data_IF_780435355897
#
_entry.id   IF_780435355897
#
_cell.length_a   1.000
_cell.length_b   1.000
_cell.length_c   1.000
_cell.angle_alpha   90.00
_cell.angle_beta   90.00
_cell.angle_gamma   90.00
#
_symmetry.space_group_name_H-M   'P 1'
#
loop_
_entity.id
_entity.type
_entity.pdbx_description
1 polymer ?
#
# COMPACT_ATOMS: atom_id res chain seq x y z
N UNK A 1 -7.40 -7.54 32.88
CA UNK A 1 -6.41 -6.63 32.16
C UNK A 1 -5.18 -7.62 31.66
N UNK A 2 -4.56 -8.71 31.43
CA UNK A 2 -3.76 -8.94 31.22
C UNK A 2 -4.19 -9.34 29.42
N UNK A 3 -5.55 -10.24 29.45
CA UNK A 3 -5.96 -10.43 28.20
C UNK A 3 -6.05 -9.21 26.99
N UNK A 4 -6.47 -8.26 27.62
CA UNK A 4 -7.34 -6.53 27.16
C UNK A 4 -5.15 -6.06 26.03
N UNK A 5 -4.86 -6.21 27.26
CA UNK A 5 -2.93 -6.05 26.71
C UNK A 5 -2.74 -6.89 25.66
N UNK A 6 -3.08 -8.33 25.34
CA UNK A 6 -2.17 -8.94 24.64
C UNK A 6 -3.02 -9.05 23.46
N UNK A 7 -4.29 -8.27 23.06
CA UNK A 7 -5.34 -8.40 22.60
C UNK A 7 -5.04 -6.82 21.74
N UNK A 8 -4.67 -6.04 22.94
CA UNK A 8 -4.48 -4.26 21.87
C UNK A 8 -2.97 -4.19 21.01
N UNK A 9 -2.34 -4.91 21.78
CA UNK A 9 -0.99 -5.13 21.37
C UNK A 9 -0.61 -5.68 19.70
N UNK A 10 -1.41 -7.41 19.93
CA UNK A 10 -1.50 -8.09 18.98
C UNK A 10 -2.25 -7.17 17.33
N UNK A 11 -3.29 -6.70 18.28
CA UNK A 11 -4.16 -5.53 16.95
C UNK A 11 -3.02 -4.78 16.44
N UNK A 12 -2.55 -4.14 17.36
CA UNK A 12 -1.14 -2.81 16.88
C UNK A 12 -0.05 -3.32 15.82
N UNK A 13 0.41 -4.51 15.79
CA UNK A 13 1.00 -5.10 14.78
C UNK A 13 0.30 -5.25 13.62
N UNK A 14 -1.15 -5.90 13.83
CA UNK A 14 -1.48 -5.99 12.90
C UNK A 14 -2.04 -4.54 11.85
N UNK A 15 -2.46 -3.13 12.74
CA UNK A 15 -2.41 -1.97 12.30
C UNK A 15 -1.39 -1.48 11.21
N UNK A 16 0.11 -1.52 12.24
CA UNK A 16 0.86 -1.19 12.07
C UNK A 16 1.18 -2.04 10.40
N UNK A 17 1.15 -3.54 10.41
CA UNK A 17 1.55 -4.10 8.86
C UNK A 17 0.59 -3.24 8.19
N UNK A 18 -0.58 -3.21 8.08
CA UNK A 18 -2.02 -2.84 7.06
C UNK A 18 -1.44 -1.08 7.05
N UNK A 19 -1.16 -0.32 7.83
CA UNK A 19 -0.41 0.92 7.86
C UNK A 19 0.76 1.14 6.41
N UNK A 20 1.73 0.44 6.66
CA UNK A 20 2.94 0.93 5.91
C UNK A 20 2.07 0.32 4.72
N UNK A 21 1.44 -0.93 3.98
CA UNK A 21 0.10 -1.66 2.67
C UNK A 21 -0.18 -0.25 2.40
N UNK A 22 -1.41 -0.20 2.97
CA UNK A 22 -2.31 1.33 2.58
C UNK A 22 -1.91 2.45 2.35
N UNK A 23 -0.59 2.73 2.59
CA UNK A 23 0.56 4.28 2.68
C UNK A 23 0.64 3.71 1.11
N UNK A 24 1.70 2.91 1.05
CA UNK A 24 1.88 2.12 -0.51
C UNK A 24 1.05 2.06 -1.25
N UNK A 25 -0.12 1.43 -1.13
CA UNK A 25 -1.08 1.61 -2.13
C UNK A 25 -1.52 3.49 -2.67
N UNK A 26 -2.01 3.87 -1.04
CA UNK A 26 -2.43 5.12 -1.76
C UNK A 26 -1.06 6.09 -2.85
N UNK A 27 -0.10 6.31 -2.35
CA UNK A 27 0.63 6.70 -2.52
C UNK A 27 1.49 6.58 -3.90
N UNK A 28 1.14 4.89 -4.60
CA UNK A 28 0.98 4.63 -6.30
C UNK A 28 0.19 5.17 -6.78
N UNK A 29 -1.00 4.98 -6.51
CA UNK A 29 -2.27 5.58 -7.00
C UNK A 29 -2.36 6.89 -7.45
N UNK A 30 -1.74 7.99 -6.52
CA UNK A 30 -1.88 9.24 -6.94
C UNK A 30 -0.71 9.69 -7.74
N UNK A 31 0.16 8.37 -8.09
CA UNK A 31 2.18 8.67 -8.62
C UNK A 31 1.78 8.98 -9.95
N UNK A 32 1.39 10.46 -10.65
CA UNK A 32 1.79 10.22 -12.26
C UNK A 32 2.65 9.67 -12.97
N UNK A 33 3.98 10.10 -11.87
CA UNK A 33 5.38 9.18 -12.45
C UNK A 33 4.98 7.40 -13.15
N UNK A 34 4.45 6.67 -11.99
CA UNK A 34 4.17 5.41 -12.00
C UNK A 34 3.30 4.81 -12.98
N UNK A 35 2.44 5.86 -13.30
CA UNK A 35 1.47 5.96 -14.74
C UNK A 35 2.09 6.10 -15.77
N UNK A 36 3.09 6.97 -16.13
CA UNK A 36 3.48 7.35 -17.05
C UNK A 36 4.72 6.93 -17.66
N UNK A 37 5.34 6.29 -16.48
CA UNK A 37 7.25 4.87 -16.75
C UNK A 37 5.81 3.90 -16.95
N UNK A 38 5.58 3.48 -16.66
CA UNK A 38 4.16 2.30 -17.30
C UNK A 38 3.83 2.76 -19.08
N UNK A 39 3.40 3.73 -19.01
CA UNK A 39 3.06 4.09 -20.69
C UNK A 39 3.94 4.13 -21.71
N UNK A 40 5.64 4.33 -20.78
CA UNK A 40 6.39 4.38 -21.55
C UNK A 40 6.99 3.45 -22.07
N UNK A 41 7.00 1.91 -20.60
CA UNK A 41 7.59 0.74 -20.51
C UNK A 41 7.00 0.21 -21.67
N UNK A 42 5.28 0.08 -21.54
CA UNK A 42 4.57 -1.12 -22.56
C UNK A 42 3.88 -0.15 -23.60
N UNK A 43 4.78 0.96 -24.52
CA UNK A 43 4.39 1.56 -25.46
C UNK A 43 2.62 1.69 -25.54
N UNK A 44 2.33 1.91 -24.52
CA UNK A 44 0.77 2.33 -24.83
C UNK A 44 0.72 3.49 -25.71
N UNK A 45 1.26 4.32 -26.08
CA UNK A 45 1.22 5.71 -27.50
C UNK A 45 1.16 4.67 -28.74
N UNK A 46 1.89 4.00 -28.68
CA UNK A 46 1.74 2.67 -30.34
C UNK A 46 0.82 2.13 -30.35
N UNK A 47 0.36 1.37 -29.20
CA UNK A 47 -0.25 0.53 -29.07
C UNK A 47 -2.35 0.90 -28.88
N UNK A 48 -2.24 2.40 -28.66
CA UNK A 48 -3.86 3.04 -28.71
C UNK A 48 -3.57 4.06 -29.37
N UNK A 49 -2.33 5.05 -30.41
CA UNK A 49 -2.55 6.05 -30.89
C UNK A 49 -2.88 7.35 -30.16
N UNK A 50 -2.51 7.00 -29.15
CA UNK A 50 -2.90 8.05 -28.13
C UNK A 50 -1.33 8.79 -27.68
N UNK A 51 -1.67 10.04 -28.11
CA UNK A 51 -0.09 10.71 -27.52
C UNK A 51 0.29 10.93 -26.37
N UNK A 52 1.35 11.16 -25.95
CA UNK A 52 1.61 10.62 -24.57
C UNK A 52 0.88 12.53 -23.17
N UNK A 53 0.86 13.54 -23.98
CA UNK A 53 0.28 14.89 -23.36
C UNK A 53 -1.31 14.02 -23.78
N UNK A 54 -2.05 13.11 -24.16
CA UNK A 54 -3.64 13.26 -23.28
C UNK A 54 -3.22 12.11 -22.77
N UNK A 55 -2.34 10.77 -22.85
CA UNK A 55 -1.98 9.91 -21.98
C UNK A 55 -1.89 10.71 -20.43
N UNK A 56 -1.46 11.58 -20.43
CA UNK A 56 -0.75 12.55 -18.57
C UNK A 56 -2.39 13.06 -18.80
N UNK A 57 -2.84 13.50 -19.70
CA UNK A 57 -4.20 13.91 -19.07
C UNK A 57 -5.03 12.75 -18.64
N UNK A 58 -5.00 11.88 -18.97
CA UNK A 58 -5.96 10.88 -19.08
C UNK A 58 -5.70 10.34 -17.09
N UNK A 59 -4.36 9.84 -17.28
CA UNK A 59 -4.17 10.12 -16.08
C UNK A 59 -4.42 10.86 -14.48
N UNK A 60 -4.23 12.00 -15.16
CA UNK A 60 -5.01 13.07 -14.05
C UNK A 60 -6.09 12.80 -13.94
N UNK A 61 -6.67 12.45 -14.85
CA UNK A 61 -8.89 12.44 -14.72
C UNK A 61 -8.70 11.26 -13.95
N UNK A 62 -8.44 10.20 -14.14
CA UNK A 62 -8.33 8.90 -13.63
C UNK A 62 -8.23 9.18 -12.10
N UNK A 63 -6.75 9.72 -11.47
CA UNK A 63 -6.57 9.90 -10.23
C UNK A 63 -7.31 11.00 -9.37
N UNK A 64 -8.03 11.98 -10.20
CA UNK A 64 -8.98 12.74 -9.60
C UNK A 64 -10.09 12.08 -9.57
N UNK A 65 -10.90 10.88 -10.30
CA UNK A 65 -11.83 10.25 -10.04
C UNK A 65 -11.84 9.49 -8.87
N UNK A 66 -10.86 8.85 -8.61
CA UNK A 66 -10.50 7.82 -7.63
C UNK A 66 -10.06 8.49 -6.48
N UNK A 67 -10.01 9.84 -6.16
CA UNK A 67 -10.32 10.30 -4.97
C UNK A 67 -11.13 11.68 -5.04
N UNK A 68 -12.63 10.89 -5.83
CA UNK A 68 -13.70 11.74 -5.73
C UNK A 68 -13.66 13.02 -5.28
N UNK A 69 -12.58 14.20 -6.77
CA UNK A 69 -12.44 15.29 -6.79
C UNK A 69 -12.88 15.65 -8.47
N UNK A 70 -13.59 14.49 -9.29
CA UNK A 70 -14.01 14.50 -10.01
C UNK A 70 -15.60 13.21 -10.32
N UNK A 71 -16.49 13.38 -10.54
CA UNK A 71 -17.53 12.76 -11.49
C UNK A 71 -17.26 11.56 -12.44
N UNK A 72 -16.16 12.27 -13.35
CA UNK A 72 -16.38 11.88 -14.10
C UNK A 72 -14.63 10.94 -14.56
N UNK A 73 -14.77 9.64 -14.96
CA UNK A 73 -14.08 8.71 -15.19
C UNK A 73 -13.11 8.34 -16.57
N UNK A 74 -13.70 9.52 -17.73
CA UNK A 74 -13.27 9.87 -18.50
C UNK A 74 -12.81 11.17 -18.92
N UNK A 75 -12.24 11.89 -20.27
CA UNK A 75 -12.07 13.07 -20.79
C UNK A 75 -13.04 13.22 -22.27
N UNK A 76 -14.20 14.32 -21.62
CA UNK A 76 -15.02 13.67 -22.72
C UNK A 76 -15.43 13.95 -24.04
N UNK A 77 -14.13 14.69 -24.76
CA UNK A 77 -13.71 15.22 -25.81
C UNK A 77 -13.23 13.56 -26.39
N UNK A 78 -13.29 12.73 -25.35
CA UNK A 78 -12.22 11.10 -26.26
C UNK A 78 -12.96 10.39 -26.30
N UNK A 79 -14.11 9.87 -25.03
CA UNK A 79 -15.23 9.21 -24.69
C UNK A 79 -14.38 7.40 -24.73
N UNK A 80 -13.20 7.48 -24.85
CA UNK A 80 -12.04 6.67 -24.27
C UNK A 80 -12.36 4.87 -24.26
N UNK A 81 -13.43 4.87 -23.04
CA UNK A 81 -13.70 3.71 -22.42
C UNK A 81 -15.30 2.89 -22.70
N UNK A 82 -15.20 2.00 -22.74
CA UNK A 82 -17.14 1.61 -23.41
C UNK A 82 -17.65 1.87 -22.13
N UNK A 83 -18.68 1.26 -21.84
CA UNK A 83 -20.12 1.68 -20.54
C UNK A 83 -19.28 0.64 -19.85
N UNK A 84 -19.21 -0.47 -20.21
CA UNK A 84 -18.58 -1.78 -19.18
C UNK A 84 -16.79 -1.87 -18.48
N UNK A 85 -16.18 -0.94 -19.49
CA UNK A 85 -14.82 -0.64 -18.30
C UNK A 85 -15.20 0.57 -17.63
N UNK A 86 -16.09 1.87 -17.67
CA UNK A 86 -16.79 2.53 -16.95
C UNK A 86 -16.85 1.97 -15.72
N UNK A 87 -18.16 0.96 -15.74
CA UNK A 87 -18.22 0.47 -14.17
C UNK A 87 -17.41 -0.71 -13.84
N UNK A 88 -16.72 -1.31 -14.32
CA UNK A 88 -15.34 -1.61 -13.85
C UNK A 88 -14.62 -0.71 -13.41
N UNK A 89 -13.98 0.39 -13.86
CA UNK A 89 -13.38 1.78 -13.32
C UNK A 89 -14.04 2.10 -12.11
N UNK A 90 -15.47 2.08 -11.57
CA UNK A 90 -16.56 2.47 -10.35
C UNK A 90 -15.98 1.62 -9.40
N UNK A 91 -15.80 -0.20 -9.70
CA UNK A 91 -15.45 -1.06 -8.97
C UNK A 91 -14.22 -0.77 -7.97
N UNK A 92 -13.39 0.22 -9.14
CA UNK A 92 -11.61 0.07 -8.92
C UNK A 92 -11.83 1.16 -7.89
N UNK A 93 -12.43 2.16 -8.40
CA UNK A 93 -12.44 3.38 -7.41
C UNK A 93 -13.10 2.82 -6.01
N UNK A 94 -13.96 2.24 -6.11
CA UNK A 94 -14.76 1.60 -4.71
C UNK A 94 -13.34 0.98 -3.53
N UNK A 95 -12.57 0.12 -4.37
CA UNK A 95 -11.73 -0.28 -4.24
C UNK A 95 -10.52 0.70 -3.32
N UNK A 96 -10.05 1.55 -4.07
CA UNK A 96 -9.25 2.67 -3.23
C UNK A 96 -9.97 3.46 -2.77
N UNK A 97 -11.39 4.06 -2.43
CA UNK A 97 -11.81 4.66 -1.32
C UNK A 97 -11.50 3.79 0.18
N UNK A 98 -12.16 2.09 -0.51
CA UNK A 98 -12.26 1.61 0.96
C UNK A 98 -10.42 1.52 1.42
N UNK A 99 -9.25 1.28 0.73
CA UNK A 99 -7.76 1.39 1.12
C UNK A 99 -7.91 2.38 2.05
N UNK A 100 -8.34 3.93 1.84
CA UNK A 100 -7.98 5.24 2.33
C UNK A 100 -8.64 5.10 3.62
N UNK A 101 -9.92 4.47 4.00
CA UNK A 101 -11.01 4.38 4.65
C UNK A 101 -10.24 3.30 5.56
N UNK A 102 -9.71 2.05 5.39
CA UNK A 102 -8.40 1.31 6.21
C UNK A 102 -7.30 2.06 6.41
N UNK A 103 -6.73 2.58 6.01
CA UNK A 103 -5.65 3.31 5.93
C UNK A 103 -5.76 4.51 7.08
N UNK A 104 -7.20 5.22 7.08
CA UNK A 104 -7.25 6.21 8.14
C UNK A 104 -7.88 5.52 9.45
N UNK A 105 -8.01 4.36 9.75
CA UNK A 105 -8.65 3.61 10.66
C UNK A 105 -7.49 3.63 11.31
N UNK A 106 -6.53 2.63 10.80
CA UNK A 106 -5.81 1.93 11.58
C UNK A 106 -4.37 3.14 11.98
N UNK A 107 -4.36 3.96 11.41
CA UNK A 107 -3.78 5.41 11.43
C UNK A 107 -4.10 6.14 13.02
N UNK A 108 -5.37 6.11 12.91
CA UNK A 108 -6.33 6.92 13.80
C UNK A 108 -6.00 5.73 15.20
N UNK A 109 -6.06 4.52 14.98
CA UNK A 109 -5.65 3.33 16.10
C UNK A 109 -4.30 3.64 16.54
N UNK A 110 -3.47 3.62 15.64
CA UNK A 110 -2.03 3.90 15.88
C UNK A 110 -1.40 5.04 16.90
N UNK A 111 -2.34 5.67 16.11
CA UNK A 111 -1.87 7.60 17.20
C UNK A 111 -2.91 7.24 18.43
N UNK A 112 -3.84 6.62 18.74
CA UNK A 112 -4.57 7.01 19.92
C UNK A 112 -3.57 5.70 20.89
N UNK A 113 -3.57 4.09 20.36
CA UNK A 113 -2.41 3.34 20.96
C UNK A 113 -1.45 3.90 21.59
N UNK A 114 -0.57 4.76 20.62
CA UNK A 114 1.03 5.55 21.26
C UNK A 114 0.46 6.80 22.23
N UNK A 115 -0.24 7.21 22.02
CA UNK A 115 -0.79 8.58 22.99
C UNK A 115 -0.90 7.45 24.11
N UNK A 116 -2.03 6.73 24.18
CA UNK A 116 -2.32 5.97 25.53
C UNK A 116 -1.38 5.37 26.00
N UNK A 117 -0.64 4.59 25.58
CA UNK A 117 0.91 3.78 25.74
C UNK A 117 1.69 4.88 26.75
N UNK A 118 2.09 6.51 25.79
CA UNK A 118 2.60 7.69 26.59
C UNK A 118 2.51 7.92 27.90
N UNK A 119 1.14 8.12 27.83
CA UNK A 119 0.32 8.61 29.15
C UNK A 119 0.07 7.62 30.04
N UNK A 120 0.29 6.18 29.73
CA UNK A 120 -0.07 5.42 31.13
C UNK A 120 1.00 4.49 31.39
N UNK A 121 2.43 4.87 30.51
CA UNK A 121 3.95 2.99 31.02
C UNK A 121 5.08 4.65 30.91
N UNK A 122 4.80 5.65 31.34
CA UNK A 122 5.63 6.85 32.39
C UNK A 122 6.77 6.61 31.98
N UNK A 123 7.53 6.73 30.27
CA UNK A 123 8.15 6.97 29.42
C UNK A 123 9.19 5.50 29.24
N UNK A 124 8.16 3.79 29.45
CA UNK A 124 8.54 2.99 29.18
C UNK A 124 8.59 2.54 27.21
N UNK A 125 9.40 3.56 26.63
CA UNK A 125 9.72 4.12 24.95
C UNK A 125 9.76 2.81 24.16
N UNK A 126 11.04 2.10 24.77
CA UNK A 126 11.30 0.81 24.83
C UNK A 126 10.41 -0.25 24.13
N UNK A 127 9.56 -0.28 24.70
CA UNK A 127 8.60 -1.30 24.42
C UNK A 127 7.46 -0.99 23.68
N UNK A 128 7.07 0.28 23.35
CA UNK A 128 6.54 0.55 21.90
C UNK A 128 7.43 0.48 20.63
N UNK A 129 8.80 0.76 20.84
CA UNK A 129 9.87 0.37 19.73
C UNK A 129 10.07 -0.90 19.81
N UNK A 130 10.03 -2.24 20.84
CA UNK A 130 9.52 -3.35 20.53
C UNK A 130 8.21 -3.88 19.65
N UNK A 131 7.61 -3.57 19.45
CA UNK A 131 6.25 -3.32 18.68
C UNK A 131 6.38 -3.35 17.47
N UNK A 132 6.58 -1.77 17.51
CA UNK A 132 7.40 -1.58 16.00
C UNK A 132 8.19 -2.26 15.56
N UNK A 133 8.97 -2.93 15.71
CA UNK A 133 10.08 -3.98 15.03
C UNK A 133 9.60 -5.12 14.61
N UNK A 134 8.84 -5.26 15.44
CA UNK A 134 7.93 -6.82 15.22
C UNK A 134 6.52 -6.79 14.49
N UNK A 135 6.07 -5.33 14.16
CA UNK A 135 4.95 -5.30 13.12
C UNK A 135 6.12 -5.18 12.01
N UNK A 136 7.18 -4.45 12.01
CA UNK A 136 7.97 -4.53 10.97
C UNK A 136 8.67 -6.00 10.14
N UNK A 137 8.86 -6.74 11.11
CA UNK A 137 9.23 -8.30 10.88
C UNK A 137 7.62 -9.36 10.43
N UNK A 138 6.77 -8.98 11.15
CA UNK A 138 5.38 -9.44 10.69
C UNK A 138 5.09 -9.25 9.58
N UNK A 139 5.51 -7.71 8.72
CA UNK A 139 5.32 -6.83 7.52
C UNK A 139 6.50 -7.71 6.40
N UNK A 140 7.47 -7.94 6.77
CA UNK A 140 8.39 -8.54 5.78
C UNK A 140 8.17 -10.11 6.02
N UNK A 141 7.85 -10.39 6.41
CA UNK A 141 7.06 -12.17 6.48
C UNK A 141 6.00 -11.71 5.09
N UNK A 142 5.07 -11.15 5.92
CA UNK A 142 3.87 -11.07 4.83
C UNK A 142 4.24 -10.78 3.43
N UNK A 143 4.90 -9.93 3.33
CA UNK A 143 5.51 -9.36 2.06
C UNK A 143 6.44 -10.46 1.23
N UNK A 144 7.07 -11.32 1.90
CA UNK A 144 7.98 -12.51 1.65
C UNK A 144 7.26 -13.38 0.80
N UNK A 145 5.73 -13.55 2.00
CA UNK A 145 5.33 -14.98 1.55
C UNK A 145 4.25 -15.00 -0.05
N UNK A 146 3.83 -13.50 0.17
CA UNK A 146 2.58 -12.74 -0.90
C UNK A 146 3.64 -13.14 -2.32
N UNK A 147 4.97 -12.09 -2.17
CA UNK A 147 6.40 -12.64 -2.86
C UNK A 147 6.17 -13.81 -4.03
N UNK A 148 6.72 -15.00 -2.55
CA UNK A 148 6.87 -15.97 -3.60
C UNK A 148 6.01 -16.43 -4.37
N UNK A 149 4.88 -16.29 -3.49
CA UNK A 149 3.27 -17.09 -4.40
C UNK A 149 2.99 -16.07 -5.79
N UNK A 150 3.22 -15.31 -5.52
CA UNK A 150 2.92 -13.86 -6.82
C UNK A 150 3.99 -14.59 -8.02
N UNK A 151 5.16 -14.67 -7.36
CA UNK A 151 6.45 -14.97 -8.92
C UNK A 151 6.55 -15.93 -9.26
N UNK A 152 5.38 -17.61 -8.75
CA UNK A 152 5.35 -18.72 -9.16
C UNK A 152 3.65 -18.45 -10.00
N UNK A 153 2.99 -17.52 -9.85
CA UNK A 153 1.18 -17.38 -10.19
C UNK A 153 0.88 -16.30 -9.93
N UNK A 154 1.78 -15.53 -10.70
CA UNK A 154 0.89 -13.56 -10.69
C UNK A 154 -0.31 -13.71 -11.85
N UNK A 155 -0.39 -13.85 -12.47
CA UNK A 155 -1.65 -14.40 -13.53
C UNK A 155 -2.99 -14.90 -12.85
N UNK A 156 -2.84 -16.09 -12.01
CA UNK A 156 -3.68 -16.38 -11.16
C UNK A 156 -4.13 -15.61 -10.20
N UNK A 157 -3.30 -15.08 -9.60
CA UNK A 157 -3.27 -14.37 -8.31
C UNK A 157 -4.20 -13.24 -8.81
N UNK A 158 -4.22 -12.53 -9.90
CA UNK A 158 -4.36 -11.29 -10.46
C UNK A 158 -6.02 -11.81 -10.80
N UNK A 159 -6.37 -12.95 -11.30
CA UNK A 159 -7.50 -13.19 -11.41
C UNK A 159 -8.38 -13.90 -10.25
N UNK A 160 -7.98 -14.36 -8.92
CA UNK A 160 -8.20 -14.58 -8.40
C UNK A 160 -8.88 -13.33 -7.32
N UNK A 161 -7.81 -12.36 -7.43
CA UNK A 161 -8.25 -10.75 -6.71
C UNK A 161 -9.10 -10.17 -7.42
N UNK A 162 -9.29 -10.89 -8.86
CA UNK A 162 -11.08 -9.67 -9.27
C UNK A 162 -11.74 -10.88 -9.03
N UNK A 163 -12.10 -11.67 -9.04
CA UNK A 163 -12.96 -12.66 -8.23
C UNK A 163 -13.55 -12.05 -6.68
N UNK A 164 -12.18 -12.26 -5.82
CA UNK A 164 -12.68 -11.48 -4.63
C UNK A 164 -13.28 -10.34 -4.54
N UNK A 165 -12.58 -9.61 -5.11
CA UNK A 165 -13.07 -7.91 -5.11
C UNK A 165 -14.10 -7.04 -6.15
N UNK A 166 -14.85 -8.07 -7.21
CA UNK A 166 -15.21 -7.92 -7.85
C UNK A 166 -16.64 -8.31 -8.40
N UNK A 167 -16.28 -9.89 -7.98
CA UNK A 167 -17.26 -11.03 -8.35
C UNK A 167 -16.99 -11.55 -9.49
N UNK A 168 -18.48 -12.16 -9.93
CA UNK A 168 -18.26 -12.65 -11.22
C UNK A 168 -17.93 -11.61 -12.70
N UNK A 169 -17.57 -12.12 -13.41
CA UNK A 169 -17.66 -11.00 -14.72
C UNK A 169 -18.50 -10.54 -14.75
N UNK A 170 -19.49 -11.10 -15.03
CA UNK A 170 -20.93 -10.86 -15.40
C UNK A 170 -22.00 -9.96 -14.69
N UNK A 171 -21.01 -9.42 -13.93
CA UNK A 171 -21.67 -8.38 -12.70
C UNK A 171 -20.57 -6.99 -12.77
N UNK A 172 -19.10 -7.36 -12.88
CA UNK A 172 -18.36 -6.58 -12.95
C UNK A 172 -17.68 -7.02 -14.29
N UNK A 173 -17.83 -5.96 -15.12
CA UNK A 173 -16.77 -6.69 -16.36
C UNK A 173 -15.48 -5.88 -16.41
N UNK A 174 -14.51 -7.02 -15.34
CA UNK A 174 -13.12 -6.95 -15.37
C UNK A 174 -12.32 -7.59 -16.35
N UNK A 175 -13.07 -8.58 -17.16
CA UNK A 175 -12.21 -9.42 -18.22
C UNK A 175 -12.40 -8.57 -19.64
N UNK A 176 -11.22 -8.53 -19.97
CA UNK A 176 -11.09 -6.93 -20.98
C UNK A 176 -10.67 -7.78 -21.93
N UNK A 177 -10.78 -7.42 -23.59
CA UNK A 177 -10.35 -7.81 -24.68
C UNK A 177 -9.26 -6.95 -25.33
N UNK A 178 -8.11 -7.28 -25.30
CA UNK A 178 -6.76 -6.50 -25.28
C UNK A 178 -6.89 -5.74 -26.98
N UNK A 179 -7.95 -6.85 -27.64
CA UNK A 179 -7.85 -6.12 -29.13
C UNK A 179 -8.69 -4.37 -29.65
N UNK A 180 -9.49 -4.65 -28.63
CA UNK A 180 -10.42 -3.10 -28.44
C UNK A 180 -10.46 -2.41 -27.07
N UNK A 181 -10.33 -2.90 -26.04
CA UNK A 181 -10.44 -2.31 -24.73
C UNK A 181 -8.78 -1.42 -24.27
N UNK A 182 -9.62 -0.37 -24.22
CA UNK A 182 -8.63 0.82 -23.77
C UNK A 182 -8.13 0.37 -22.84
N UNK A 183 -9.31 0.48 -21.46
CA UNK A 183 -8.58 0.01 -19.90
C UNK A 183 -7.12 -1.04 -19.96
N UNK A 184 -7.27 -2.57 -20.63
CA UNK A 184 -6.60 -3.06 -20.65
C UNK A 184 -5.12 -2.85 -21.31
N UNK A 185 -5.27 -2.06 -22.44
CA UNK A 185 -4.14 -1.32 -23.57
C UNK A 185 -3.63 -0.38 -22.56
N UNK A 186 -3.99 0.15 -21.75
CA UNK A 186 -3.79 1.42 -20.90
C UNK A 186 -2.83 0.89 -19.44
N UNK A 187 -3.07 -0.69 -19.11
CA UNK A 187 -2.93 -1.25 -18.05
C UNK A 187 -2.52 -2.36 -18.17
N UNK A 188 -1.81 -3.11 -19.01
CA UNK A 188 -1.57 -4.61 -19.74
C UNK A 188 -1.11 -5.19 -18.43
N UNK A 189 -1.31 -6.28 -18.16
CA UNK A 189 -1.41 -7.63 -16.75
C UNK A 189 0.24 -7.53 -16.60
N UNK A 190 0.94 -7.03 -17.57
CA UNK A 190 2.40 -7.13 -16.80
C UNK A 190 3.10 -5.66 -16.03
N UNK A 191 2.01 -4.65 -16.30
CA UNK A 191 1.95 -3.28 -15.68
C UNK A 191 1.46 -3.90 -14.38
N UNK A 192 0.48 -4.69 -14.19
CA UNK A 192 -0.02 -4.91 -12.96
C UNK A 192 1.10 -5.90 -11.53
N UNK A 193 1.84 -6.78 -12.42
CA UNK A 193 2.89 -7.51 -12.19
C UNK A 193 4.01 -6.05 -11.79
N UNK A 194 4.52 -5.02 -12.60
CA UNK A 194 5.27 -4.62 -12.17
C UNK A 194 5.11 -3.60 -10.62
N UNK A 195 3.79 -3.10 -10.95
CA UNK A 195 3.44 -2.25 -9.55
C UNK A 195 2.93 -3.26 -8.54
N UNK A 196 2.83 -4.69 -8.09
CA UNK A 196 3.15 -5.54 -7.27
C UNK A 196 4.48 -5.86 -6.91
N UNK A 197 5.41 -5.73 -7.89
CA UNK A 197 6.84 -6.12 -7.17
C UNK A 197 7.31 -4.76 -6.87
N UNK A 198 7.11 -3.13 -7.36
CA UNK A 198 7.51 -1.95 -6.84
C UNK A 198 6.72 -1.72 -5.81
N UNK A 199 5.31 -2.05 -5.46
CA UNK A 199 5.03 -2.03 -4.25
C UNK A 199 5.22 -2.82 -2.78
N UNK A 200 5.50 -3.91 -3.01
CA UNK A 200 6.60 -4.91 -2.19
C UNK A 200 7.45 -4.69 -2.11
N UNK A 201 8.85 -3.97 -2.81
CA UNK A 201 10.18 -3.58 -2.74
C UNK A 201 9.55 -2.40 -1.65
N UNK A 202 9.00 -1.42 -2.30
CA UNK A 202 8.76 -0.52 -0.99
C UNK A 202 8.79 -0.57 -0.08
N UNK A 203 7.11 -1.12 0.61
CA UNK A 203 6.90 -2.20 1.50
C UNK A 203 7.87 -2.64 2.71
N UNK A 204 8.83 -3.33 2.00
CA UNK A 204 10.09 -3.58 2.57
C UNK A 204 11.09 -2.92 2.76
N UNK A 205 11.23 -1.94 2.19
CA UNK A 205 12.22 -0.91 2.57
C UNK A 205 12.01 0.04 3.37
N UNK A 206 10.57 0.69 3.24
CA UNK A 206 9.62 1.42 4.93
C UNK A 206 10.27 0.31 5.82
N UNK A 207 9.80 -1.25 5.88
CA UNK A 207 9.86 -1.86 7.36
C UNK A 207 11.19 -2.16 7.42
N UNK A 208 12.24 -2.28 6.49
CA UNK A 208 13.47 -1.90 7.01
C UNK A 208 14.30 -1.15 7.89
N UNK A 209 13.82 0.42 7.06
CA UNK A 209 13.89 1.75 7.88
C UNK A 209 13.71 2.05 9.04
N UNK A 210 12.47 1.50 9.29
CA UNK A 210 11.87 1.96 10.62
C UNK A 210 11.92 1.37 11.59
N UNK A 211 12.20 -0.40 11.20
CA UNK A 211 12.88 -1.41 12.14
C UNK A 211 13.79 -1.19 12.83
N UNK A 212 15.16 -0.46 11.38
CA UNK A 212 16.24 -0.36 11.94
C UNK A 212 16.36 0.73 12.47
N UNK A 213 15.55 1.79 12.49
CA UNK A 213 15.77 2.57 13.63
C UNK A 213 14.99 2.76 15.02
N UNK A 214 14.08 1.74 15.18
CA UNK A 214 13.37 1.79 16.42
C UNK A 214 14.22 0.46 17.08
N UNK A 215 15.30 -0.03 16.05
CA UNK A 215 16.42 -0.85 17.27
C UNK A 215 17.71 -0.17 17.64
N UNK A 216 18.05 1.03 16.36
CA UNK A 216 18.79 1.38 16.83
C UNK A 216 19.31 2.61 18.27
N UNK A 217 17.19 3.34 18.16
CA UNK A 217 17.37 4.33 19.28
C UNK A 217 17.92 4.23 20.64
N UNK A 218 17.13 2.69 21.45
CA UNK A 218 17.16 2.54 22.20
C UNK A 218 18.87 1.87 22.66
N UNK A 219 19.46 1.29 22.04
CA UNK A 219 20.89 0.71 21.52
C UNK A 219 22.16 1.76 21.92
N UNK A 220 21.40 3.37 21.18
CA UNK A 220 21.89 4.85 21.57
C UNK A 220 22.17 4.71 23.02
N UNK A 221 20.83 5.03 23.49
CA UNK A 221 20.03 5.76 24.44
C UNK A 221 20.95 4.60 25.73
N UNK A 222 20.81 3.52 25.73
CA UNK A 222 21.69 2.73 26.50
C UNK A 222 23.19 3.11 26.73
N UNK A 223 23.43 2.76 25.56
CA UNK A 223 25.64 3.15 25.61
C UNK A 223 25.55 4.35 26.31
N UNK A 224 24.88 5.64 25.36
CA UNK A 224 24.95 6.80 26.62
C UNK A 224 24.79 6.65 27.77
N UNK A 225 23.55 6.48 28.18
CA UNK A 225 23.61 5.84 29.51
C UNK A 225 24.90 5.33 30.34
N UNK A 226 25.40 4.10 30.11
CA UNK A 226 26.67 3.65 30.03
C UNK A 226 27.40 4.32 30.42
N UNK A 227 27.58 5.12 29.56
CA UNK A 227 28.98 6.02 29.19
C UNK A 227 29.24 7.25 30.29
N UNK A 228 27.89 7.81 30.48
CA UNK A 228 27.41 8.56 31.48
C UNK A 228 27.79 8.39 33.32
N UNK A 229 27.17 7.15 33.36
CA UNK A 229 28.11 6.30 34.50
C UNK A 229 28.26 5.25 35.13
N UNK A 230 30.07 5.55 34.56
CA UNK A 230 30.77 4.44 34.22
C UNK A 230 31.05 3.24 35.71
N UNK A 231 30.34 3.87 36.70
CA UNK A 231 30.68 3.54 38.41
C UNK A 231 29.66 2.63 39.55
N UNK A 232 29.07 3.14 38.47
CA UNK A 232 27.52 2.20 39.53
C UNK A 232 27.36 0.78 39.37
N UNK A 233 28.27 -0.33 38.75
CA UNK A 233 28.45 -1.49 38.90
C UNK A 233 29.53 -2.23 39.28
N UNK A 234 30.07 -2.06 40.52
CA UNK A 234 30.96 -2.07 41.78
C UNK A 234 30.48 -2.12 42.75
N UNK A 235 29.98 -2.70 43.62
CA UNK A 235 29.64 -2.83 44.91
C UNK A 235 27.93 -3.28 45.54
N UNK A 236 27.88 -4.31 46.13
CA UNK A 236 26.77 -4.81 46.64
C UNK A 236 26.22 -5.76 46.44
#
# INVERSE_FOLDING_TARGET
MRVIKVITYGLFLVCFSLALLTSTVRVGVNSTRIYEYGFDKYHVSQVTGIDRAQLSRITGTLIDYFNSKAETRQLEELQLFHDYELVHLKDVKGLFQLDYLVQEIVLGYIVVYVLLFLLWRKGRWQDLLKGVRRGCALTLCLIAVIGIISFFGFEQLFIQFHYFFFGDPSFSPWILDPSKDYLIMLFPPPFWQDIAILGGITIAVEALLIGSIAWLVPFICERHKRQAHPGCHGQG
#
